data_IF_928580500998
#
_entry.id   IF_928580500998
#
_cell.length_a   1.000
_cell.length_b   1.000
_cell.length_c   1.000
_cell.angle_alpha   90.00
_cell.angle_beta   90.00
_cell.angle_gamma   90.00
#
_symmetry.space_group_name_H-M   'P 1'
#
loop_
_entity.id
_entity.type
_entity.pdbx_description
1 polymer ?
#
# COMPACT_ATOMS: atom_id res chain seq x y z
N UNK A 1 -3.12 -21.95 34.08
CA UNK A 1 -1.75 -21.46 32.98
C UNK A 1 -1.87 -21.54 31.66
N UNK A 2 -2.44 -20.71 30.82
CA UNK A 2 -2.19 -20.77 29.22
C UNK A 2 -1.40 -21.50 28.51
N UNK A 3 -0.71 -22.21 28.32
CA UNK A 3 0.24 -22.83 27.57
C UNK A 3 0.36 -22.07 26.26
N UNK A 4 0.83 -20.76 26.42
CA UNK A 4 1.32 -20.53 25.15
C UNK A 4 1.84 -21.46 23.89
N UNK A 5 1.59 -21.43 22.83
CA UNK A 5 2.48 -22.06 21.86
C UNK A 5 3.79 -20.73 21.70
N UNK A 6 4.98 -21.06 22.16
CA UNK A 6 6.09 -20.69 22.09
C UNK A 6 6.56 -20.78 20.65
N UNK A 7 6.56 -19.64 19.83
CA UNK A 7 6.94 -19.82 18.30
C UNK A 7 8.83 -20.45 18.50
N UNK A 8 8.92 -21.44 17.32
CA UNK A 8 9.95 -22.02 17.36
C UNK A 8 11.20 -20.79 17.34
N UNK A 9 12.32 -21.23 18.06
CA UNK A 9 13.06 -20.19 18.66
C UNK A 9 13.86 -19.19 17.31
N UNK A 10 13.87 -19.51 16.16
CA UNK A 10 14.38 -19.08 14.86
C UNK A 10 13.18 -18.18 14.36
N UNK A 11 12.18 -17.93 14.80
CA UNK A 11 10.78 -17.11 14.72
C UNK A 11 10.86 -15.84 15.06
N UNK A 12 10.94 -14.47 14.11
CA UNK A 12 10.48 -12.99 15.26
C UNK A 12 9.65 -13.70 16.07
N UNK A 13 9.81 -12.48 17.35
CA UNK A 13 8.85 -12.52 18.59
C UNK A 13 8.96 -11.43 18.96
N UNK A 14 7.91 -11.07 19.65
CA UNK A 14 7.83 -9.74 20.24
C UNK A 14 9.17 -9.44 21.27
N UNK A 15 9.77 -8.30 21.02
CA UNK A 15 10.18 -8.10 21.97
C UNK A 15 10.17 -7.87 23.68
N UNK A 16 8.81 -7.76 23.93
CA UNK A 16 8.12 -7.16 25.31
C UNK A 16 6.96 -8.01 25.53
N UNK A 17 6.40 -8.12 26.76
CA UNK A 17 5.10 -9.08 27.10
C UNK A 17 3.82 -8.48 25.94
N UNK A 18 3.94 -7.18 26.20
CA UNK A 18 2.87 -6.52 26.03
C UNK A 18 2.80 -6.38 23.88
N UNK A 19 3.57 -6.60 23.81
CA UNK A 19 3.37 -7.34 22.16
C UNK A 19 2.80 -8.54 21.88
N UNK A 20 2.99 -9.80 22.70
CA UNK A 20 2.60 -10.62 22.69
C UNK A 20 0.55 -10.44 23.09
N UNK A 21 0.52 -9.47 23.86
CA UNK A 21 -1.08 -9.09 24.11
C UNK A 21 -2.01 -8.45 22.60
N UNK A 22 -1.20 -7.83 22.17
CA UNK A 22 -1.27 -7.33 20.84
C UNK A 22 -1.52 -8.25 19.31
N UNK A 23 -0.41 -9.33 19.61
CA UNK A 23 -1.04 -10.09 18.35
C UNK A 23 -2.04 -11.40 19.40
N UNK A 24 -2.43 -11.50 20.08
CA UNK A 24 -3.28 -12.55 20.94
C UNK A 24 -4.51 -11.15 20.94
N UNK A 25 -4.38 -10.09 20.82
CA UNK A 25 -5.69 -9.53 20.58
C UNK A 25 -6.26 -9.69 19.05
N UNK A 26 -5.49 -9.12 18.11
CA UNK A 26 -5.42 -9.45 16.88
C UNK A 26 -6.03 -11.02 16.27
N UNK A 27 -5.29 -11.82 16.75
CA UNK A 27 -5.87 -13.26 16.77
C UNK A 27 -7.09 -14.11 17.29
N UNK A 28 -7.54 -13.46 18.42
CA UNK A 28 -8.83 -13.73 19.08
C UNK A 28 -9.74 -13.22 18.25
N UNK A 29 -9.43 -11.61 18.00
CA UNK A 29 -10.53 -11.12 17.29
C UNK A 29 -10.80 -11.77 15.91
N UNK A 30 -9.59 -11.72 15.07
CA UNK A 30 -9.71 -12.85 13.60
C UNK A 30 -10.78 -14.15 14.14
N UNK A 31 -10.12 -15.37 14.57
CA UNK A 31 -10.77 -16.29 15.24
C UNK A 31 -12.46 -16.20 15.16
N UNK A 32 -12.57 -15.43 16.15
CA UNK A 32 -13.97 -15.02 16.90
C UNK A 32 -14.86 -14.57 15.21
N UNK A 33 -14.47 -13.36 14.90
CA UNK A 33 -15.03 -13.03 13.40
C UNK A 33 -15.06 -13.57 11.76
N UNK A 34 -14.09 -14.39 11.78
CA UNK A 34 -13.23 -14.87 10.63
C UNK A 34 -13.22 -13.34 9.36
N UNK A 35 -12.86 -12.60 10.03
CA UNK A 35 -12.00 -11.04 9.59
C UNK A 35 -10.79 -10.27 10.35
N UNK A 36 -10.30 -9.68 9.57
CA UNK A 36 -9.54 -9.22 10.59
C UNK A 36 -9.70 -7.94 10.65
N UNK A 37 -9.32 -7.63 12.63
CA UNK A 37 -9.70 -6.46 13.04
C UNK A 37 -9.13 -5.10 12.56
N UNK A 38 -9.87 -4.09 13.00
CA UNK A 38 -9.31 -2.62 12.59
C UNK A 38 -8.37 -1.92 13.49
N UNK A 39 -7.52 -1.21 12.89
CA UNK A 39 -6.87 -0.61 14.06
C UNK A 39 -7.76 0.10 15.39
N UNK A 40 -9.15 0.48 14.89
CA UNK A 40 -9.24 1.34 16.26
C UNK A 40 -10.14 0.39 16.86
N UNK A 41 -10.20 -1.00 16.81
CA UNK A 41 -10.86 -1.92 17.58
C UNK A 41 -9.76 -2.32 18.19
N UNK A 42 -8.78 -2.40 17.70
CA UNK A 42 -7.38 -3.10 18.45
C UNK A 42 -6.55 -1.75 19.95
N UNK A 43 -7.22 -0.81 19.29
CA UNK A 43 -6.55 0.17 19.80
C UNK A 43 -6.99 0.40 21.04
N UNK A 44 -8.72 0.28 20.98
CA UNK A 44 -9.72 0.52 22.28
C UNK A 44 -9.75 -0.87 22.99
N UNK A 45 -9.15 -1.98 22.62
CA UNK A 45 -9.11 -3.44 22.72
C UNK A 45 -8.28 -3.23 24.04
N UNK A 46 -7.01 -2.88 23.83
CA UNK A 46 -5.79 -2.81 24.50
C UNK A 46 -5.81 -1.64 25.81
N UNK A 47 -6.48 -0.72 25.67
CA UNK A 47 -6.74 0.16 25.97
C UNK A 47 -7.67 0.10 27.43
N UNK A 48 -8.98 -0.93 27.26
CA UNK A 48 -10.16 -1.13 27.93
C UNK A 48 -9.81 -2.89 28.54
N UNK A 49 -8.20 -2.99 28.41
CA UNK A 49 -7.44 -3.99 28.85
C UNK A 49 -6.69 -3.92 30.02
N UNK A 50 -6.20 -5.04 30.91
CA UNK A 50 -5.46 -4.86 31.80
C UNK A 50 -4.21 -4.44 31.66
N UNK A 51 -3.70 -3.37 32.54
CA UNK A 51 -2.65 -2.50 32.33
C UNK A 51 -3.24 -1.17 31.30
N UNK A 52 -3.95 -1.07 30.67
CA UNK A 52 -4.74 0.14 29.79
C UNK A 52 -3.21 -0.09 29.09
N UNK A 53 -3.46 -0.61 27.97
CA UNK A 53 -2.03 -0.63 27.24
C UNK A 53 -2.25 0.37 26.30
N UNK A 54 -1.16 1.01 26.04
CA UNK A 54 -0.98 2.51 24.69
C UNK A 54 -0.95 1.45 23.43
N UNK A 55 -1.43 1.70 22.04
CA UNK A 55 -0.97 0.87 21.17
C UNK A 55 0.54 1.44 20.70
N UNK A 56 0.57 2.82 20.53
CA UNK A 56 1.82 3.68 20.39
C UNK A 56 3.03 2.99 20.73
N UNK A 57 2.99 2.40 21.82
CA UNK A 57 4.06 1.92 22.95
C UNK A 57 4.29 0.54 22.56
N UNK A 58 2.94 -0.12 22.42
CA UNK A 58 3.19 -1.57 22.55
C UNK A 58 3.57 -1.33 20.93
N UNK A 59 3.20 -1.01 19.83
CA UNK A 59 3.49 -1.82 18.79
C UNK A 59 4.95 -1.83 18.22
N UNK A 60 5.75 -0.87 18.91
CA UNK A 60 6.96 -0.91 18.90
C UNK A 60 7.99 -2.24 19.51
N UNK A 61 7.41 -3.09 20.55
CA UNK A 61 7.56 -3.98 20.49
C UNK A 61 7.68 -5.33 19.74
N UNK A 62 6.75 -4.97 18.23
CA UNK A 62 6.71 -5.49 17.31
C UNK A 62 7.76 -5.20 15.75
N UNK A 63 7.21 -6.25 14.65
CA UNK A 63 7.54 -5.57 13.58
C UNK A 63 7.12 -6.02 12.08
N UNK A 64 7.18 -5.84 11.12
CA UNK A 64 6.41 -5.86 9.74
C UNK A 64 6.49 -7.68 9.96
N UNK A 65 7.55 -8.50 10.23
CA UNK A 65 7.62 -9.67 10.26
C UNK A 65 6.76 -10.36 10.95
N UNK A 66 5.95 -9.75 11.82
CA UNK A 66 5.06 -10.23 12.49
C UNK A 66 3.21 -9.59 12.77
N UNK A 67 3.37 -8.18 12.35
CA UNK A 67 2.00 -7.78 12.33
C UNK A 67 1.92 -6.84 11.09
N UNK A 68 1.39 -7.00 9.93
CA UNK A 68 0.81 -6.43 9.01
C UNK A 68 -0.85 -5.35 8.94
N UNK A 69 -0.64 -4.69 8.01
CA UNK A 69 -1.25 -3.80 7.88
C UNK A 69 -0.73 -1.71 8.43
N UNK A 70 0.28 -2.02 8.65
CA UNK A 70 0.36 -0.82 9.04
C UNK A 70 1.78 0.13 8.22
N UNK A 71 2.34 1.23 8.09
CA UNK A 71 3.33 1.71 7.35
C UNK A 71 4.67 1.28 8.96
N UNK A 72 5.73 1.11 8.61
CA UNK A 72 6.55 0.48 9.39
C UNK A 72 7.29 1.84 10.11
N UNK A 73 7.07 3.45 10.15
CA UNK A 73 7.17 4.18 10.89
C UNK A 73 5.87 4.90 10.78
N UNK A 74 5.19 4.57 12.20
CA UNK A 74 3.84 5.02 12.06
C UNK A 74 3.33 6.78 13.14
N UNK A 75 4.75 6.99 13.18
CA UNK A 75 5.26 8.17 13.55
C UNK A 75 4.88 9.68 12.38
N UNK A 76 5.16 9.00 11.34
CA UNK A 76 5.23 9.37 9.47
C UNK A 76 4.24 9.25 9.17
N UNK A 77 3.11 8.16 9.46
CA UNK A 77 1.88 7.99 9.00
C UNK A 77 1.10 7.32 9.71
N UNK A 78 0.11 8.21 10.11
CA UNK A 78 -0.64 7.69 11.10
C UNK A 78 -1.78 6.93 11.10
N UNK A 79 -1.83 5.34 12.00
CA UNK A 79 -3.11 4.65 11.25
C UNK A 79 -4.59 5.26 11.26
N UNK A 80 -4.96 5.03 10.04
CA UNK A 80 -6.58 5.19 10.61
C UNK A 80 -7.07 4.54 11.20
N UNK A 81 -8.30 4.78 11.74
CA UNK A 81 -9.15 3.67 12.55
C UNK A 81 -10.04 2.84 11.50
N UNK A 82 -9.97 2.90 9.91
CA UNK A 82 -10.45 1.66 9.43
C UNK A 82 -9.56 0.86 8.92
N UNK A 83 -8.32 1.13 9.10
CA UNK A 83 -7.02 0.13 8.46
C UNK A 83 -7.11 -1.36 9.40
N UNK A 84 -7.14 -1.91 8.81
CA UNK A 84 -6.68 -3.79 8.84
C UNK A 84 -5.59 -4.02 9.40
N UNK A 85 -5.76 -4.88 10.86
CA UNK A 85 -4.35 -5.48 10.97
C UNK A 85 -4.12 -6.67 10.84
N UNK A 86 -3.72 -7.59 10.23
CA UNK A 86 -3.42 -9.04 10.28
C UNK A 86 -2.44 -9.56 10.29
N UNK A 87 -1.89 -10.65 11.05
CA UNK A 87 -0.85 -11.57 11.20
C UNK A 87 -0.22 -12.13 10.15
N UNK A 88 1.27 -12.26 10.10
CA UNK A 88 2.27 -12.89 9.87
C UNK A 88 2.10 -14.55 9.97
N UNK A 89 2.56 -15.55 9.30
CA UNK A 89 2.85 -16.98 10.06
C UNK A 89 3.58 -16.56 11.33
N UNK A 90 4.67 -15.76 10.96
CA UNK A 90 5.36 -15.69 12.70
C UNK A 90 4.61 -14.75 13.61
N UNK A 91 4.05 -13.99 13.40
CA UNK A 91 3.23 -13.37 14.34
C UNK A 91 1.89 -14.32 14.84
N UNK A 92 1.27 -15.34 13.73
CA UNK A 92 0.36 -16.04 14.21
C UNK A 92 1.14 -17.21 15.60
N UNK A 93 2.31 -17.59 14.83
CA UNK A 93 3.23 -18.53 15.60
C UNK A 93 3.22 -18.21 17.07
N UNK A 94 3.52 -17.00 17.90
CA UNK A 94 3.61 -16.34 18.56
C UNK A 94 2.11 -16.30 19.62
N UNK A 95 0.70 -16.86 19.18
CA UNK A 95 -0.71 -16.69 19.18
C UNK A 95 -0.50 -17.56 19.80
N UNK A 96 -1.64 -17.98 20.78
CA UNK A 96 -2.18 -19.12 21.70
C UNK A 96 -3.24 -19.78 20.78
N UNK A 97 -3.13 -21.35 20.27
CA UNK A 97 -3.76 -21.98 19.94
C UNK A 97 -4.27 -21.71 18.42
N UNK A 98 -3.28 -21.13 17.88
CA UNK A 98 -2.61 -20.64 16.04
C UNK A 98 -2.05 -22.32 15.37
N UNK A 99 -1.56 -23.65 16.65
CA UNK A 99 -1.09 -24.30 15.61
C UNK A 99 -1.91 -25.56 14.70
N UNK A 100 -2.90 -25.72 15.12
CA UNK A 100 -3.62 -26.52 13.88
C UNK A 100 -3.85 -25.93 12.84
N UNK A 101 -3.52 -24.53 12.58
CA UNK A 101 -3.79 -23.15 11.06
C UNK A 101 -2.57 -22.98 10.74
N UNK A 102 -1.51 -23.55 11.61
CA UNK A 102 -0.11 -23.15 11.09
C UNK A 102 0.18 -24.63 10.36
N UNK A 103 -0.23 -25.30 11.14
CA UNK A 103 -0.10 -27.05 10.87
C UNK A 103 -0.61 -27.05 9.21
N UNK A 104 -1.81 -26.47 8.99
CA UNK A 104 -2.34 -26.83 7.64
C UNK A 104 -1.89 -25.78 6.85
N UNK A 105 -1.55 -25.36 7.07
CA UNK A 105 -0.64 -23.73 6.14
C UNK A 105 0.32 -24.40 5.66
N UNK A 106 1.20 -24.92 6.24
CA UNK A 106 2.32 -25.93 6.05
C UNK A 106 2.01 -27.28 4.87
N UNK A 107 0.72 -27.72 5.30
CA UNK A 107 -0.09 -28.90 4.50
C UNK A 107 -0.12 -27.96 3.21
N UNK A 108 -1.06 -26.89 2.79
CA UNK A 108 -1.25 -26.49 2.05
C UNK A 108 0.03 -25.82 0.94
N UNK A 109 1.31 -25.43 1.25
CA UNK A 109 2.55 -25.38 0.88
C UNK A 109 2.69 -26.13 -0.12
N UNK A 110 2.94 -27.93 0.78
CA UNK A 110 3.85 -28.83 0.44
C UNK A 110 2.54 -29.45 -0.91
N UNK A 111 0.99 -29.06 -0.91
CA UNK A 111 -0.03 -29.51 -1.78
C UNK A 111 0.26 -28.78 -3.03
N UNK A 112 0.44 -27.72 -3.06
CA UNK A 112 0.60 -26.75 -4.11
C UNK A 112 1.70 -26.73 -4.73
N UNK A 113 2.60 -27.48 -3.90
CA UNK A 113 4.29 -27.75 -4.21
C UNK A 113 4.14 -29.08 -5.08
N UNK A 114 3.30 -29.84 -5.16
CA UNK A 114 2.88 -31.34 -5.83
C UNK A 114 2.16 -31.18 -7.22
N UNK A 115 1.23 -29.88 -6.78
CA UNK A 115 0.12 -29.75 -7.72
C UNK A 115 0.89 -28.85 -8.98
N UNK A 116 1.72 -27.81 -8.66
CA UNK A 116 2.46 -26.86 -9.80
C UNK A 116 3.00 -27.34 -10.43
N UNK A 117 3.86 -28.47 -10.73
CA UNK A 117 4.65 -29.24 -11.57
C UNK A 117 3.95 -29.71 -12.82
N UNK A 118 2.65 -30.42 -12.07
CA UNK A 118 1.36 -31.55 -13.07
C UNK A 118 0.55 -30.36 -13.75
N UNK A 119 0.49 -29.58 -13.28
CA UNK A 119 -0.27 -28.13 -13.81
C UNK A 119 -0.61 -28.04 -15.32
N UNK A 120 -1.09 -28.39 -16.25
CA UNK A 120 -1.23 -28.21 -17.79
C UNK A 120 -2.13 -26.99 -17.69
N UNK A 121 -1.75 -25.55 -18.26
CA UNK A 121 -2.75 -24.75 -17.86
C UNK A 121 -3.35 -24.67 -19.30
N UNK A 122 -4.60 -24.59 -18.75
CA UNK A 122 -5.88 -23.73 -19.91
C UNK A 122 -5.11 -22.41 -20.14
N UNK A 123 -5.51 -22.24 -21.23
CA UNK A 123 -4.93 -21.11 -22.13
C UNK A 123 -5.25 -19.50 -20.56
N UNK A 124 -4.07 -18.81 -20.41
CA UNK A 124 -4.30 -17.88 -19.17
C UNK A 124 -4.76 -18.21 -17.68
N UNK A 125 -5.15 -19.40 -17.71
CA UNK A 125 -5.29 -20.04 -15.97
C UNK A 125 -3.88 -19.93 -15.00
N UNK A 126 -3.85 -20.02 -14.09
CA UNK A 126 -3.06 -20.25 -12.42
C UNK A 126 -4.01 -21.23 -12.04
N UNK A 127 -3.22 -22.37 -11.41
CA UNK A 127 -3.45 -23.33 -10.41
C UNK A 127 -4.47 -22.55 -8.71
N UNK A 128 -5.28 -23.10 -8.90
CA UNK A 128 -5.85 -22.72 -7.55
C UNK A 128 -6.09 -23.48 -6.72
N UNK A 129 -5.50 -22.83 -4.75
CA UNK A 129 -5.76 -24.38 -4.30
C UNK A 129 -7.33 -24.19 -3.21
N UNK A 130 -7.85 -25.22 -3.17
CA UNK A 130 -9.09 -25.09 -2.50
C UNK A 130 -9.18 -26.31 -1.51
N UNK A 131 -10.46 -25.72 -0.57
CA UNK A 131 -10.74 -26.87 0.39
C UNK A 131 -10.57 -28.59 -0.01
N UNK A 132 -11.49 -28.31 -0.94
CA UNK A 132 -11.76 -30.03 -2.09
C UNK A 132 -10.33 -31.03 -1.91
N UNK A 133 -9.46 -29.87 -2.19
CA UNK A 133 -8.04 -30.87 -2.67
C UNK A 133 -6.95 -30.89 -1.05
N UNK A 134 -7.78 -30.28 -0.04
CA UNK A 134 -6.85 -30.60 1.04
C UNK A 134 -7.51 -32.42 1.77
N UNK A 135 -8.57 -32.39 1.37
CA UNK A 135 -9.54 -33.69 1.93
C UNK A 135 -9.00 -35.39 1.69
N UNK A 136 -8.02 -35.04 0.68
CA UNK A 136 -8.06 -36.50 0.26
C UNK A 136 -6.04 -36.35 0.26
N UNK A 137 -5.31 -35.68 1.03
CA UNK A 137 -4.16 -35.28 0.92
C UNK A 137 -3.43 -36.26 2.09
N UNK A 138 -2.31 -37.06 1.43
CA UNK A 138 -0.85 -37.19 2.54
C UNK A 138 -0.24 -36.37 3.80
N UNK A 139 -0.31 -36.84 4.75
CA UNK A 139 0.65 -35.97 6.01
C UNK A 139 0.34 -34.88 6.38
N UNK A 140 -1.35 -34.80 6.38
CA UNK A 140 -2.07 -33.78 7.00
C UNK A 140 -2.81 -34.49 7.87
N UNK A 141 -2.60 -34.28 8.95
CA UNK A 141 -3.86 -34.43 10.25
C UNK A 141 -5.45 -34.54 9.67
N UNK A 142 -5.93 -35.45 9.69
CA UNK A 142 -7.41 -35.27 8.70
C UNK A 142 -8.54 -34.66 9.96
N UNK A 143 -8.11 -34.41 11.24
CA UNK A 143 -9.02 -33.52 12.28
C UNK A 143 -8.42 -32.29 11.97
N UNK A 144 -7.63 -31.75 11.41
CA UNK A 144 -7.30 -30.33 10.99
C UNK A 144 -7.89 -29.96 9.86
N UNK A 145 -8.23 -31.02 8.72
CA UNK A 145 -9.19 -30.36 7.38
C UNK A 145 -10.13 -30.44 7.72
N UNK A 146 -10.66 -29.47 8.29
CA UNK A 146 -12.21 -28.55 8.74
C UNK A 146 -12.90 -27.37 8.15
N UNK A 147 -12.95 -26.79 7.73
CA UNK A 147 -13.66 -25.70 7.07
C UNK A 147 -13.19 -24.52 8.04
N UNK A 148 -13.30 -24.46 9.31
CA UNK A 148 -12.66 -23.68 9.74
C UNK A 148 -11.22 -23.36 10.52
N UNK A 149 -10.60 -23.92 10.26
CA UNK A 149 -8.91 -24.38 10.25
C UNK A 149 -8.41 -24.01 9.14
N UNK A 150 -8.79 -24.64 7.80
CA UNK A 150 -8.68 -24.30 6.45
C UNK A 150 -8.86 -23.08 6.08
N UNK A 151 -9.87 -22.31 6.32
CA UNK A 151 -10.06 -21.06 6.08
C UNK A 151 -9.13 -19.80 6.93
N UNK A 152 -8.98 -20.08 8.12
CA UNK A 152 -7.72 -19.23 8.72
C UNK A 152 -6.86 -19.45 8.51
N UNK A 153 -6.22 -20.81 8.32
CA UNK A 153 -5.24 -21.23 7.25
C UNK A 153 -4.61 -20.33 5.80
N UNK A 154 -5.90 -20.46 5.22
CA UNK A 154 -5.61 -19.51 4.25
C UNK A 154 -5.86 -17.74 4.13
N UNK A 155 -6.25 -17.52 5.10
CA UNK A 155 -5.87 -15.84 5.33
C UNK A 155 -4.77 -15.82 5.97
N UNK A 156 -3.96 -16.88 6.77
CA UNK A 156 -2.63 -16.53 6.78
C UNK A 156 -1.85 -16.63 5.57
N UNK A 157 -2.04 -17.39 4.72
CA UNK A 157 -0.98 -17.56 3.47
C UNK A 157 -1.22 -16.71 2.89
N UNK A 158 -2.41 -15.85 2.62
CA UNK A 158 -3.14 -15.20 1.09
C UNK A 158 -1.89 -14.29 0.56
N UNK A 159 -1.23 -13.68 2.22
CA UNK A 159 -0.05 -12.74 1.77
C UNK A 159 1.30 -13.40 1.73
N UNK A 160 1.20 -14.60 2.16
CA UNK A 160 3.38 -15.08 1.66
C UNK A 160 3.47 -15.34 0.51
N UNK A 161 4.63 -15.42 0.10
CA UNK A 161 5.25 -15.27 -1.04
C UNK A 161 5.52 -16.91 -1.52
N UNK A 162 5.03 -17.60 -1.31
CA UNK A 162 4.43 -18.85 -1.69
C UNK A 162 3.32 -18.85 -2.37
N UNK A 163 2.57 -18.09 -2.45
CA UNK A 163 0.73 -17.73 -2.97
C UNK A 163 0.91 -16.45 -3.91
N UNK A 164 -0.27 -16.31 -4.61
CA UNK A 164 0.31 -15.18 -5.68
C UNK A 164 -1.44 -14.17 -4.95
N UNK A 165 -1.79 -14.68 -3.86
CA UNK A 165 -3.10 -13.76 -3.46
C UNK A 165 -4.17 -15.01 -3.21
N UNK A 166 -5.50 -14.79 -3.22
CA UNK A 166 -6.75 -15.53 -2.99
C UNK A 166 -7.90 -14.81 -2.55
N UNK A 167 -9.05 -15.65 -2.56
CA UNK A 167 -10.29 -15.15 -2.45
C UNK A 167 -11.19 -15.62 -1.06
N UNK A 168 -12.28 -15.28 -0.54
CA UNK A 168 -12.54 -15.86 0.93
C UNK A 168 -13.89 -15.60 0.82
N UNK A 169 -14.74 -16.65 1.16
CA UNK A 169 -15.84 -16.27 1.69
C UNK A 169 -16.09 -16.30 3.17
N UNK A 170 -16.49 -15.47 4.12
CA UNK A 170 -16.81 -15.99 5.94
C UNK A 170 -18.12 -16.67 5.95
N UNK A 171 -18.79 -16.70 4.79
CA UNK A 171 -20.20 -17.39 5.38
C UNK A 171 -20.12 -18.59 4.83
N UNK A 172 -19.56 -18.70 4.15
CA UNK A 172 -19.58 -20.66 4.09
C UNK A 172 -18.37 -21.15 4.14
N UNK A 173 -17.33 -20.50 4.63
CA UNK A 173 -15.97 -20.75 4.99
C UNK A 173 -15.13 -21.37 4.14
N UNK A 174 -15.63 -20.76 2.54
CA UNK A 174 -14.87 -21.19 1.60
C UNK A 174 -13.79 -19.93 1.33
N UNK A 175 -12.82 -20.49 0.47
CA UNK A 175 -11.18 -19.92 -0.04
C UNK A 175 -10.79 -20.46 -0.60
N UNK A 176 -9.46 -19.68 -1.89
CA UNK A 176 -9.20 -20.14 -2.96
C UNK A 176 -7.79 -19.66 -2.60
N UNK A 177 -7.19 -20.44 -3.18
CA UNK A 177 -5.05 -19.76 -3.01
C UNK A 177 -4.71 -19.73 -4.77
N UNK A 178 -4.24 -18.37 -5.31
CA UNK A 178 -4.02 -18.39 -6.34
C UNK A 178 -2.24 -19.34 -6.17
N UNK A 179 -1.41 -20.22 -6.92
CA UNK A 179 0.19 -20.61 -6.78
C UNK A 179 0.35 -20.35 -8.53
N UNK A 180 1.45 -20.41 -8.56
CA UNK A 180 2.46 -20.58 -9.56
C UNK A 180 3.76 -21.00 -9.78
N UNK A 181 4.94 -21.15 -10.47
CA UNK A 181 6.33 -21.82 -10.27
C UNK A 181 6.80 -21.14 -8.84
N UNK A 182 6.65 -19.48 -8.23
CA UNK A 182 6.95 -18.97 -7.20
C UNK A 182 7.05 -20.40 -5.63
N UNK A 183 5.59 -21.27 -6.14
CA UNK A 183 5.65 -21.92 -4.54
C UNK A 183 7.31 -23.43 -4.33
N UNK A 184 7.54 -23.47 -5.89
CA UNK A 184 8.45 -24.01 -6.34
C UNK A 184 10.08 -24.33 -4.73
N UNK A 185 10.14 -23.34 -4.46
CA UNK A 185 11.62 -23.35 -3.15
C UNK A 185 11.12 -23.83 -1.75
N UNK A 186 9.67 -23.72 -1.91
CA UNK A 186 8.93 -24.44 -0.67
C UNK A 186 8.93 -25.70 -0.64
N UNK A 187 9.01 -26.50 -1.80
CA UNK A 187 8.61 -27.67 -2.07
C UNK A 187 9.36 -28.89 -0.94
N UNK A 188 8.69 -29.78 -0.15
CA UNK A 188 8.90 -30.40 0.83
C UNK A 188 9.06 -29.81 1.94
N UNK A 189 8.63 -28.80 2.26
CA UNK A 189 8.47 -27.56 3.87
C UNK A 189 8.25 -28.85 5.06
N UNK A 190 8.82 -29.15 6.03
CA UNK A 190 8.75 -30.20 6.65
C UNK A 190 8.22 -29.31 8.58
N UNK A 191 8.61 -28.07 8.35
CA UNK A 191 8.03 -27.32 9.63
C UNK A 191 8.23 -25.98 9.25
N UNK A 192 7.83 -25.18 10.55
CA UNK A 192 7.47 -23.29 10.23
C UNK A 192 9.24 -22.77 9.91
N UNK A 193 9.88 -23.83 10.71
CA UNK A 193 11.50 -23.03 11.04
C UNK A 193 12.12 -23.09 9.49
N UNK A 194 11.86 -24.77 8.99
CA UNK A 194 12.15 -24.90 7.45
C UNK A 194 11.42 -23.94 6.69
N UNK A 195 10.32 -23.31 6.39
CA UNK A 195 9.08 -22.84 5.96
C UNK A 195 10.15 -20.82 5.93
N UNK A 196 10.32 -20.31 7.44
CA UNK A 196 11.00 -19.02 7.34
C UNK A 196 11.81 -19.30 7.17
N UNK A 197 13.12 -20.15 6.49
CA UNK A 197 14.40 -20.47 6.44
C UNK A 197 14.13 -20.11 4.83
N UNK A 198 13.52 -20.71 3.96
CA UNK A 198 13.20 -20.47 2.35
C UNK A 198 12.52 -19.17 2.28
N UNK A 199 11.75 -19.00 3.06
CA UNK A 199 10.57 -17.56 3.00
C UNK A 199 12.22 -16.28 3.06
N UNK A 200 12.61 -16.21 3.72
CA UNK A 200 13.79 -15.68 3.96
C UNK A 200 14.80 -15.07 2.74
N UNK A 201 15.24 -16.22 2.22
CA UNK A 201 15.90 -16.98 0.87
C UNK A 201 15.26 -16.11 -0.40
N UNK A 202 13.62 -16.83 -0.54
CA UNK A 202 13.23 -15.72 -1.65
C UNK A 202 12.77 -14.34 -1.68
N UNK A 203 12.75 -13.82 -0.13
CA UNK A 203 12.20 -12.64 -0.29
C UNK A 203 13.68 -11.46 -0.07
N UNK A 204 14.61 -12.34 0.02
CA UNK A 204 16.01 -11.50 -0.33
C UNK A 204 16.22 -10.66 1.12
N UNK A 205 18.27 -10.34 1.51
CA UNK A 205 17.84 -9.94 2.89
C UNK A 205 17.91 -7.98 2.83
N UNK A 206 17.54 -7.67 2.05
CA UNK A 206 16.94 -6.30 2.12
C UNK A 206 15.67 -6.28 2.50
N UNK A 207 14.39 -7.05 2.22
CA UNK A 207 13.84 -6.98 2.53
C UNK A 207 13.24 -7.89 4.14
N UNK A 208 14.26 -8.65 4.44
CA UNK A 208 14.30 -9.04 5.53
C UNK A 208 14.51 -8.01 6.39
N UNK A 209 15.34 -7.56 6.27
CA UNK A 209 15.99 -6.34 7.10
C UNK A 209 14.81 -5.06 7.05
N UNK A 210 14.26 -4.66 6.50
CA UNK A 210 13.32 -4.05 6.60
C UNK A 210 11.84 -4.76 7.24
N UNK A 211 11.54 -6.26 7.21
CA UNK A 211 10.19 -6.66 7.93
C UNK A 211 11.18 -7.07 9.25
N UNK A 212 12.41 -6.78 9.82
CA UNK A 212 12.79 -7.52 11.03
C UNK A 212 12.97 -6.00 12.13
N UNK A 213 12.80 -4.82 11.55
CA UNK A 213 12.87 -3.51 12.03
C UNK A 213 11.76 -3.21 12.39
N UNK A 214 12.15 -3.18 13.97
CA UNK A 214 10.22 -2.86 14.73
C UNK A 214 9.66 -1.85 14.18
N UNK A 215 8.55 -1.41 14.46
CA UNK A 215 7.75 -0.78 14.31
C UNK A 215 8.26 0.98 14.79
N UNK A 216 8.38 1.76 14.33
CA UNK A 216 8.90 3.25 14.66
C UNK A 216 7.86 4.12 15.07
N UNK A 217 8.05 5.02 16.41
CA UNK A 217 6.99 6.30 16.66
C UNK A 217 7.52 7.43 16.43
N UNK A 218 8.73 7.22 16.08
CA UNK A 218 9.62 8.21 16.02
C UNK A 218 9.63 8.97 14.69
N UNK A 219 8.59 10.46 15.01
CA UNK A 219 9.23 11.27 13.55
C UNK A 219 10.51 11.70 13.69
N UNK A 220 11.44 11.34 12.37
CA UNK A 220 12.47 11.70 12.91
C UNK A 220 12.38 12.98 12.65
N UNK A 221 13.24 13.70 13.41
CA UNK A 221 13.45 15.13 12.86
C UNK A 221 14.06 15.14 11.76
N UNK A 222 13.67 15.77 10.87
CA UNK A 222 14.26 16.35 9.27
C UNK A 222 15.62 16.60 9.73
N UNK A 223 16.25 15.44 9.30
CA UNK A 223 17.57 15.52 9.78
C UNK A 223 18.06 16.48 8.52
N UNK A 224 17.86 18.25 8.68
CA UNK A 224 18.36 19.19 8.06
C UNK A 224 19.92 19.04 8.02
N UNK A 225 20.37 18.62 6.70
CA UNK A 225 21.93 18.31 5.96
C UNK A 225 22.66 19.17 7.01
N UNK A 226 23.97 18.66 8.07
CA UNK A 226 24.46 19.38 8.52
C UNK A 226 25.76 19.60 7.80
N UNK A 227 25.61 19.93 6.45
CA UNK A 227 27.05 20.11 5.38
C UNK A 227 27.40 21.26 6.62
N UNK A 228 28.93 21.90 7.03
CA UNK A 228 29.38 22.65 7.06
C UNK A 228 29.11 23.87 5.68
N UNK A 229 28.48 25.06 6.09
CA UNK A 229 28.20 26.24 5.26
C UNK A 229 29.38 26.73 4.87
N UNK A 230 29.73 27.11 3.85
CA UNK A 230 30.94 27.94 3.33
C UNK A 230 31.18 29.34 4.02
N UNK A 231 32.34 29.69 4.87
CA UNK A 231 32.38 30.74 5.81
C UNK A 231 32.13 32.26 4.77
N UNK A 232 31.26 32.98 5.23
CA UNK A 232 30.61 34.01 4.40
C UNK A 232 31.79 35.18 4.81
N UNK A 233 32.67 35.71 3.58
CA UNK A 233 33.49 36.94 3.09
C UNK A 233 32.65 37.52 3.94
N UNK A 234 33.12 38.59 5.08
CA UNK A 234 32.60 39.89 5.41
C UNK A 234 32.34 41.25 3.96
N UNK A 235 31.00 41.60 4.29
CA UNK A 235 30.61 42.77 3.12
C UNK A 235 31.49 44.47 4.33
N UNK A 236 31.69 44.87 3.53
CA UNK A 236 32.25 46.25 3.55
C UNK A 236 30.81 46.89 4.35
N UNK A 237 31.24 47.81 5.68
CA UNK A 237 30.29 48.66 6.25
C UNK A 237 29.68 49.45 5.52
N UNK A 238 28.13 49.63 5.01
CA UNK A 238 27.17 50.82 5.21
C UNK A 238 26.27 51.10 4.54
N UNK A 239 25.06 51.10 5.52
CA UNK A 239 23.40 51.13 4.93
C UNK A 239 22.24 50.01 5.35
N UNK A 240 21.62 50.29 6.31
CA UNK A 240 20.55 49.88 6.26
C UNK A 240 19.81 47.85 6.58
N UNK A 241 19.29 48.00 7.88
CA UNK A 241 18.62 46.50 7.54
C UNK A 241 17.19 46.63 8.11
N UNK A 242 16.15 45.72 8.07
CA UNK A 242 16.65 44.14 7.86
C UNK A 242 16.08 43.40 7.05
N UNK A 243 16.71 41.92 6.70
CA UNK A 243 15.39 40.84 6.95
C UNK A 243 16.48 39.15 6.70
N UNK A 244 16.51 38.57 7.38
CA UNK A 244 17.45 37.37 7.11
C UNK A 244 16.55 36.59 5.86
N UNK A 245 17.25 36.27 4.97
CA UNK A 245 17.00 35.14 3.82
C UNK A 245 18.25 34.34 3.46
N UNK A 246 18.78 33.66 4.12
CA UNK A 246 19.52 32.37 4.07
C UNK A 246 18.54 31.04 3.42
N UNK A 247 18.74 31.10 2.10
CA UNK A 247 18.96 29.97 1.47
C UNK A 247 17.77 28.74 1.31
N UNK A 248 16.43 29.37 0.67
CA UNK A 248 15.46 28.53 0.58
C UNK A 248 15.61 28.19 -0.91
N UNK A 249 16.02 27.02 -1.48
CA UNK A 249 16.06 26.45 -2.46
C UNK A 249 14.70 26.48 -3.28
N UNK A 250 14.29 27.63 -3.76
CA UNK A 250 12.82 27.95 -4.20
C UNK A 250 12.73 26.70 -5.77
N UNK A 251 12.65 25.91 -5.83
CA UNK A 251 11.99 25.23 -7.22
C UNK A 251 11.12 26.52 -8.01
N UNK A 252 11.76 27.14 -8.68
CA UNK A 252 10.61 28.17 -9.23
C UNK A 252 9.87 27.03 -10.81
N UNK A 253 8.52 26.64 -10.70
CA UNK A 253 7.76 25.85 -11.42
C UNK A 253 7.68 26.77 -12.22
N UNK A 254 7.51 26.83 -13.89
CA UNK A 254 6.75 27.53 -14.55
C UNK A 254 5.65 26.96 -15.41
N UNK A 255 4.08 27.24 -14.67
CA UNK A 255 3.19 26.52 -15.18
C UNK A 255 3.08 26.25 -16.52
N UNK A 256 2.48 25.40 -16.57
CA UNK A 256 1.72 25.11 -17.87
C UNK A 256 0.70 26.33 -18.64
N UNK A 257 0.66 26.58 -20.06
CA UNK A 257 0.72 28.14 -20.83
C UNK A 257 -0.97 28.29 -20.43
N UNK A 258 -1.86 26.79 -20.56
CA UNK A 258 -2.81 26.69 -20.34
C UNK A 258 -3.77 26.92 -19.08
N UNK A 259 -2.71 26.12 -17.80
CA UNK A 259 -3.04 26.53 -16.80
C UNK A 259 -2.71 28.02 -15.95
N UNK A 260 -1.67 28.85 -16.65
CA UNK A 260 -0.88 29.97 -16.31
C UNK A 260 -2.56 30.65 -16.72
N UNK A 261 -2.98 30.92 -17.62
CA UNK A 261 -4.26 31.50 -18.02
C UNK A 261 -5.11 31.20 -17.26
N UNK A 262 -5.50 30.05 -16.74
CA UNK A 262 -6.83 30.05 -16.48
C UNK A 262 -6.99 30.49 -14.61
N UNK A 263 -5.65 30.11 -14.34
CA UNK A 263 -5.42 30.15 -12.68
C UNK A 263 -4.80 31.52 -12.46
N UNK A 264 -3.76 32.18 -12.94
CA UNK A 264 -2.79 33.33 -12.79
C UNK A 264 -3.54 34.61 -12.08
N UNK A 265 -4.65 35.42 -12.80
CA UNK A 265 -5.32 36.32 -11.74
C UNK A 265 -6.48 35.92 -10.73
N UNK A 266 -6.84 34.22 -10.82
CA UNK A 266 -7.41 34.28 -9.42
C UNK A 266 -6.56 34.12 -8.57
N UNK A 267 -5.46 32.83 -8.50
CA UNK A 267 -4.44 33.06 -7.71
C UNK A 267 -3.95 34.16 -6.76
N UNK A 268 -3.19 35.32 -8.01
CA UNK A 268 -3.02 36.23 -7.47
C UNK A 268 -4.29 37.19 -6.99
N UNK A 269 -5.06 36.86 -6.78
CA UNK A 269 -6.24 37.26 -6.39
C UNK A 269 -6.65 37.37 -5.18
N UNK A 270 -6.52 35.98 -4.43
CA UNK A 270 -6.48 35.15 -3.26
C UNK A 270 -7.60 33.88 -3.21
N UNK A 271 -8.07 33.72 -4.93
CA UNK A 271 -8.86 33.63 -5.19
C UNK A 271 -8.69 31.69 -5.13
N UNK A 272 -8.41 30.89 -4.59
CA UNK A 272 -7.60 30.00 -4.50
C UNK A 272 -8.39 28.54 -5.08
N UNK A 273 -9.66 28.77 -4.13
CA UNK A 273 -10.43 27.63 -4.74
C UNK A 273 -10.64 27.77 -6.17
N UNK A 274 -11.29 28.73 -6.36
CA UNK A 274 -11.16 29.16 -8.34
C UNK A 274 -10.27 28.88 -9.57
N UNK A 275 -8.90 29.24 -8.89
CA UNK A 275 -8.18 29.15 -9.52
C UNK A 275 -7.76 27.54 -9.56
N UNK A 276 -7.87 26.74 -8.62
CA UNK A 276 -7.81 24.94 -8.31
C UNK A 276 -8.72 24.41 -9.61
N UNK A 277 -9.73 25.10 -8.85
CA UNK A 277 -11.09 24.66 -10.09
C UNK A 277 -11.32 25.14 -11.44
N UNK A 278 -10.65 26.00 -11.94
CA UNK A 278 -10.60 26.63 -13.43
C UNK A 278 -9.71 25.24 -14.00
N UNK A 279 -8.19 25.37 -13.31
CA UNK A 279 -7.31 24.17 -13.87
C UNK A 279 -7.23 22.97 -13.80
N UNK A 280 -8.38 22.19 -13.21
CA UNK A 280 -8.79 21.10 -13.18
C UNK A 280 -10.05 20.86 -14.07
N UNK A 281 -11.06 21.89 -14.93
CA UNK A 281 -11.83 21.80 -15.33
C UNK A 281 -11.34 21.96 -16.95
N UNK A 282 -9.80 22.97 -17.48
CA UNK A 282 -9.65 23.16 -18.09
C UNK A 282 -8.94 21.54 -18.55
N UNK A 283 -8.03 20.73 -17.79
CA UNK A 283 -7.48 19.11 -17.90
C UNK A 283 -8.94 18.88 -18.74
N UNK A 284 -10.08 18.26 -18.28
CA UNK A 284 -11.09 17.91 -18.32
C UNK A 284 -11.76 17.67 -19.60
N UNK A 285 -11.65 19.43 -19.95
CA UNK A 285 -11.88 19.65 -21.55
C UNK A 285 -11.19 19.79 -22.59
N UNK A 286 -9.84 19.56 -22.20
CA UNK A 286 -8.55 18.87 -23.04
C UNK A 286 -8.54 17.39 -23.44
N UNK A 287 -9.00 16.90 -22.08
CA UNK A 287 -9.62 15.41 -22.29
C UNK A 287 -10.38 15.15 -23.15
N UNK A 288 -11.59 15.57 -23.19
CA UNK A 288 -12.81 16.08 -24.11
C UNK A 288 -12.82 16.13 -25.53
N UNK A 289 -11.66 17.28 -25.20
CA UNK A 289 -11.61 17.78 -27.16
C UNK A 289 -10.60 16.99 -27.84
N UNK A 290 -9.94 16.01 -27.24
CA UNK A 290 -8.76 15.02 -27.73
C UNK A 290 -9.58 13.44 -28.11
N UNK A 291 -10.24 13.26 -27.41
CA UNK A 291 -11.11 12.05 -27.42
C UNK A 291 -12.59 12.03 -28.43
N UNK A 292 -13.37 13.35 -28.59
CA UNK A 292 -14.42 13.81 -29.00
C UNK A 292 -15.23 13.40 -27.69
N UNK A 293 -15.36 12.87 -26.75
CA UNK A 293 -16.30 12.83 -25.31
C UNK A 293 -16.77 13.65 -24.68
N UNK A 294 -18.09 13.14 -24.80
CA UNK A 294 -18.94 14.23 -23.82
C UNK A 294 -19.15 14.07 -22.28
N UNK A 295 -18.14 12.83 -22.13
CA UNK A 295 -17.99 12.33 -20.51
C UNK A 295 -17.57 13.03 -19.74
N UNK A 296 -17.56 13.07 -18.25
CA UNK A 296 -16.90 13.94 -17.28
C UNK A 296 -16.57 13.17 -16.59
N UNK A 297 -15.26 13.78 -15.74
CA UNK A 297 -15.19 13.54 -14.28
C UNK A 297 -14.00 12.29 -14.85
N UNK A 298 -14.57 10.87 -13.08
CA UNK A 298 -13.85 9.91 -13.20
C UNK A 298 -14.11 9.10 -14.59
N UNK A 299 -14.99 8.92 -15.09
CA UNK A 299 -15.12 7.85 -16.31
C UNK A 299 -14.74 8.38 -17.48
N UNK A 300 -14.79 10.10 -17.91
CA UNK A 300 -13.81 10.54 -18.93
C UNK A 300 -12.36 9.82 -18.22
N UNK A 301 -11.87 10.17 -17.80
CA UNK A 301 -10.58 9.83 -17.36
C UNK A 301 -10.33 8.07 -17.86
N UNK A 302 -11.29 7.34 -17.15
CA UNK A 302 -10.85 6.18 -17.08
C UNK A 302 -10.69 5.39 -18.56
N UNK A 303 -12.17 5.92 -19.23
CA UNK A 303 -11.92 5.94 -20.62
C UNK A 303 -11.10 6.12 -21.74
N UNK A 304 -10.97 7.34 -21.70
CA UNK A 304 -9.90 8.20 -22.34
C UNK A 304 -7.97 7.95 -22.40
N UNK A 305 -7.76 7.43 -21.28
CA UNK A 305 -6.05 7.03 -20.96
C UNK A 305 -6.31 4.72 -20.61
N UNK A 306 -7.39 4.25 -20.02
CA UNK A 306 -7.68 2.91 -19.58
C UNK A 306 -7.68 1.49 -20.56
N UNK A 307 -7.94 2.12 -21.77
CA UNK A 307 -7.94 0.64 -22.63
C UNK A 307 -6.86 0.57 -23.15
N UNK A 308 -6.75 -0.79 -23.45
CA UNK A 308 -5.33 -1.31 -24.07
C UNK A 308 -5.11 -0.78 -25.01
N UNK A 309 -5.65 -0.40 -25.51
CA UNK A 309 -5.16 1.20 -27.31
C UNK A 309 -5.70 2.42 -26.66
N UNK A 310 -5.61 3.15 -25.51
CA UNK A 310 -6.06 4.40 -25.45
C UNK A 310 -6.50 5.69 -26.23
N UNK A 311 -7.79 6.01 -26.12
CA UNK A 311 -8.01 7.58 -27.04
C UNK A 311 -6.87 8.56 -26.97
N UNK A 312 -6.17 8.07 -25.94
CA UNK A 312 -5.10 9.49 -25.34
C UNK A 312 -3.49 8.80 -24.97
N UNK A 313 -2.52 8.82 -25.19
CA UNK A 313 -1.37 8.42 -25.11
C UNK A 313 -0.68 9.55 -24.30
N UNK A 314 -1.41 9.60 -23.35
CA UNK A 314 -0.35 10.37 -21.86
C UNK A 314 1.11 9.60 -21.70
N UNK A 315 1.48 9.24 -21.99
CA UNK A 315 2.74 7.50 -21.89
C UNK A 315 4.39 8.61 -22.54
N UNK A 316 5.63 8.19 -21.69
CA UNK A 316 6.60 8.69 -21.58
C UNK A 316 7.52 7.47 -22.08
N UNK A 317 7.52 6.38 -21.07
CA UNK A 317 8.13 4.96 -21.27
C UNK A 317 7.79 4.10 -22.06
N UNK A 318 8.37 3.11 -23.06
CA UNK A 318 8.47 2.21 -23.51
C UNK A 318 8.97 1.08 -23.08
N UNK A 319 8.88 -0.27 -23.81
CA UNK A 319 9.14 -1.74 -23.34
C UNK A 319 7.97 -1.85 -21.91
N UNK A 320 8.66 -2.64 -20.96
CA UNK A 320 7.82 -3.85 -19.68
C UNK A 320 7.67 -2.41 -18.90
N UNK A 321 8.15 -1.26 -19.22
CA UNK A 321 7.47 -0.12 -18.13
C UNK A 321 6.26 0.92 -18.51
N UNK A 322 5.91 0.50 -20.09
CA UNK A 322 4.87 1.51 -20.27
C UNK A 322 3.48 0.90 -19.63
N UNK A 323 3.36 -0.59 -19.45
CA UNK A 323 1.92 -0.96 -18.94
C UNK A 323 1.76 -0.09 -17.81
N UNK A 324 2.78 -0.15 -16.72
CA UNK A 324 2.81 0.38 -15.25
C UNK A 324 2.41 2.10 -15.07
N UNK A 325 3.31 2.59 -16.40
CA UNK A 325 3.05 3.95 -16.29
C UNK A 325 1.20 4.79 -16.78
N UNK A 326 0.92 3.70 -17.58
CA UNK A 326 -0.26 3.93 -18.80
C UNK A 326 -1.29 4.51 -17.15
N UNK A 327 -1.16 2.92 -16.76
CA UNK A 327 -2.23 2.74 -15.17
C UNK A 327 -1.93 3.73 -14.14
N UNK A 328 -0.85 4.13 -14.22
CA UNK A 328 -0.71 4.96 -12.87
C UNK A 328 -0.58 6.67 -13.23
N UNK A 329 -0.84 7.15 -15.16
CA UNK A 329 -1.14 8.19 -15.44
C UNK A 329 -2.42 7.97 -15.29
N UNK A 330 -2.98 7.35 -16.08
CA UNK A 330 -4.50 6.72 -15.67
C UNK A 330 -5.12 7.50 -14.29
N UNK A 331 -4.83 6.69 -13.13
CA UNK A 331 -4.97 6.96 -11.74
C UNK A 331 -4.49 8.11 -11.30
N UNK A 332 -3.72 9.07 -11.34
CA UNK A 332 -3.43 10.59 -11.48
C UNK A 332 -4.36 11.12 -12.08
N UNK A 333 -4.95 10.99 -13.33
CA UNK A 333 -5.90 11.73 -13.95
C UNK A 333 -7.33 11.43 -13.24
N UNK A 334 -7.79 10.11 -13.01
CA UNK A 334 -8.85 10.14 -12.07
C UNK A 334 -9.22 10.31 -10.93
N UNK A 335 -7.85 10.56 -9.75
CA UNK A 335 -7.60 10.78 -8.76
C UNK A 335 -7.65 12.53 -8.37
N UNK A 336 -6.92 13.24 -9.73
CA UNK A 336 -7.12 14.62 -9.67
C UNK A 336 -8.35 14.78 -9.64
N UNK A 337 -9.82 14.29 -10.64
CA UNK A 337 -10.94 14.97 -11.24
C UNK A 337 -11.91 14.21 -9.56
N UNK A 338 -11.89 13.10 -8.94
CA UNK A 338 -11.98 12.95 -8.10
C UNK A 338 -12.17 13.69 -6.50
N UNK A 339 -10.96 13.68 -6.26
CA UNK A 339 -10.05 13.89 -5.16
C UNK A 339 -9.71 16.12 -5.11
N UNK A 340 -9.53 15.89 -6.04
CA UNK A 340 -9.32 17.90 -6.45
C UNK A 340 -10.35 18.32 -6.91
N UNK A 341 -10.88 18.51 -8.36
CA UNK A 341 -11.90 18.89 -9.01
C UNK A 341 -13.25 18.94 -8.13
N UNK A 342 -13.62 17.63 -7.82
CA UNK A 342 -14.98 17.40 -7.52
C UNK A 342 -15.39 18.02 -6.34
N UNK A 343 -15.03 18.03 -5.23
CA UNK A 343 -14.93 18.30 -3.99
C UNK A 343 -15.32 20.00 -3.72
N UNK A 344 -14.56 20.55 -5.32
CA UNK A 344 -14.22 22.44 -5.18
C UNK A 344 -15.67 22.29 -6.05
N UNK A 345 -16.38 21.43 -6.51
CA UNK A 345 -17.38 21.72 -7.95
C UNK A 345 -18.46 21.50 -7.52
N UNK A 346 -18.81 20.54 -6.19
CA UNK A 346 -19.86 20.33 -5.74
C UNK A 346 -19.92 20.36 -4.19
N UNK A 347 -18.56 20.31 -3.66
CA UNK A 347 -18.89 20.60 -2.21
C UNK A 347 -19.33 22.36 -1.50
N UNK A 348 -18.72 22.79 -0.31
CA UNK A 348 -18.90 23.49 -0.16
C UNK A 348 -17.75 24.92 -0.51
N UNK A 349 -18.25 25.90 -0.52
CA UNK A 349 -17.02 27.17 -0.38
C UNK A 349 -16.44 27.45 0.25
N UNK A 350 -15.28 26.76 0.46
CA UNK A 350 -14.31 27.08 1.23
C UNK A 350 -12.61 26.99 0.74
N UNK A 351 -12.18 28.46 1.11
CA UNK A 351 -11.00 28.95 0.17
C UNK A 351 -10.10 27.55 0.49
N UNK A 352 -9.00 27.40 -0.53
CA UNK A 352 -8.03 26.21 -0.25
C UNK A 352 -6.76 27.21 0.69
N UNK A 353 -6.03 26.10 1.24
CA UNK A 353 -4.10 27.36 1.49
C UNK A 353 -3.72 27.11 0.47
N UNK A 354 -3.25 28.68 0.28
CA UNK A 354 -2.30 29.48 -0.85
C UNK A 354 -1.40 28.62 -1.23
N UNK A 355 -0.18 27.30 0.00
CA UNK A 355 0.31 26.41 -0.29
C UNK A 355 0.24 25.71 -1.24
N UNK A 356 -0.79 24.68 -0.53
CA UNK A 356 -1.69 23.72 -1.15
C UNK A 356 -2.22 23.81 -2.45
N UNK A 357 -2.91 25.07 -2.76
CA UNK A 357 -3.51 25.79 -3.96
C UNK A 357 -2.15 25.84 -5.19
N UNK A 358 -0.92 26.06 -4.71
CA UNK A 358 0.28 26.13 -5.40
C UNK A 358 0.36 24.94 -5.94
N UNK A 359 0.69 24.04 -5.12
CA UNK A 359 1.10 22.42 -5.53
C UNK A 359 -0.36 21.33 -6.36
N UNK A 360 -1.66 22.08 -6.17
CA UNK A 360 -2.33 21.39 -7.02
C UNK A 360 -2.30 21.99 -8.33
N UNK A 361 -1.80 23.46 -8.46
CA UNK A 361 -1.58 24.09 -10.25
C UNK A 361 -0.50 23.59 -10.29
N UNK A 362 0.46 23.27 -9.94
CA UNK A 362 1.57 22.25 -10.39
C UNK A 362 1.11 21.18 -10.97
N UNK A 363 0.45 20.34 -10.28
CA UNK A 363 0.05 18.78 -10.84
C UNK A 363 -1.09 19.16 -11.76
N UNK A 364 -1.85 20.25 -11.99
CA UNK A 364 -2.64 20.59 -13.26
C UNK A 364 -1.72 20.80 -14.50
N UNK A 365 -0.81 21.57 -14.01
CA UNK A 365 0.41 21.64 -15.13
C UNK A 365 1.15 20.49 -15.83
N UNK A 366 0.97 19.45 -14.72
CA UNK A 366 1.80 18.53 -14.64
C UNK A 366 0.98 17.54 -15.60
N UNK A 367 -0.20 17.61 -15.79
CA UNK A 367 -0.90 16.70 -16.33
C UNK A 367 -1.36 17.14 -17.97
N UNK A 368 -1.28 18.19 -18.06
CA UNK A 368 -1.42 18.86 -19.22
C UNK A 368 -0.80 18.80 -19.92
N UNK A 369 1.00 18.93 -19.58
CA UNK A 369 2.29 18.51 -20.11
C UNK A 369 2.09 16.99 -20.73
N UNK A 370 1.20 16.34 -19.93
CA UNK A 370 1.08 14.99 -19.96
C UNK A 370 0.02 14.49 -21.56
N UNK A 371 -0.62 15.78 -21.41
CA UNK A 371 -1.28 15.89 -22.70
C UNK A 371 -0.67 16.11 -24.33
N UNK A 372 -0.33 16.90 -23.81
CA UNK A 372 0.82 17.48 -24.70
C UNK A 372 1.55 16.92 -25.65
N UNK A 373 1.77 15.35 -24.67
CA UNK A 373 2.86 14.91 -25.74
C UNK A 373 1.41 13.82 -26.91
N UNK A 374 0.38 13.91 -26.33
CA UNK A 374 -0.33 13.30 -27.47
C UNK A 374 -0.55 13.95 -29.07
N UNK A 375 -0.47 14.99 -28.55
CA UNK A 375 -0.99 16.49 -29.97
C UNK A 375 0.52 16.22 -30.21
N UNK A 376 1.80 16.45 -29.75
CA UNK A 376 2.88 16.28 -31.05
C UNK A 376 2.73 14.93 -31.49
N UNK A 377 2.76 13.59 -30.87
CA UNK A 377 2.51 12.51 -31.65
C UNK A 377 1.31 12.64 -32.88
N UNK A 378 0.23 13.38 -32.77
CA UNK A 378 -0.45 13.66 -33.59
C UNK A 378 -0.02 14.49 -34.88
N UNK A 379 0.67 15.19 -34.54
CA UNK A 379 1.23 16.24 -35.46
C UNK A 379 2.38 15.64 -35.97
N UNK A 380 3.38 14.74 -35.40
CA UNK A 380 3.92 14.11 -36.06
C UNK A 380 3.33 12.75 -37.15
N UNK A 381 2.45 12.74 -37.05
CA UNK A 381 1.75 11.64 -38.24
C UNK A 381 1.16 11.81 -39.00
N UNK A 382 0.51 13.16 -39.11
CA UNK A 382 0.48 14.23 -40.26
C UNK A 382 1.42 14.44 -41.43
#
# INVERSE_FOLDING_TARGET
>A
MITRTVAPEQLPRPTGEDGHVLLDAVWGFFTANRTWPTFDYIDRKLYAGPGQLVFKEVIQQLSPALLRGLHPNIGYMRPQGTHQLSLTIAGAANCTGAGGALSTFLAMVRIASEIEPHWAPPSGEQPMLQFQDLRNVTGIDPRLVTREITFVAAALAVAEPCFRGGGSNKENLDWSLAFDREIRPFAGVVSLQDYWSRRAQVLGADRIDQDTRPYSVRREELHIWQGAAPTPTQPAEGADEPSQNEGSSVLQCVLHPLIAQVAGDRFRSGQYQDAVLGSFRAVEHRVQTLTGSTEVGDRLMGTALGSSTPPIRATRSTGPSLESERMGIRDLFKGAMTGLRNPRAHGPETQDDPAEAQEMLVLASFLMRRLDIEEELRESTE
#
